data_IF_600796241834
#
_entry.id   IF_600796241834
#
_cell.length_a   1.000
_cell.length_b   1.000
_cell.length_c   1.000
_cell.angle_alpha   90.00
_cell.angle_beta   90.00
_cell.angle_gamma   90.00
#
_symmetry.space_group_name_H-M   'P 1'
#
loop_
_entity.id
_entity.type
_entity.pdbx_description
1 polymer ?
#
# COMPACT_ATOMS: atom_id res chain seq x y z
N UNK A 1 -19.37 5.98 12.68
CA UNK A 1 -19.94 5.14 11.48
C UNK A 1 -18.20 4.35 11.18
N UNK A 2 -17.74 4.40 10.24
CA UNK A 2 -17.07 3.40 9.96
C UNK A 2 -16.30 2.78 10.95
N UNK A 3 -15.99 3.36 12.36
CA UNK A 3 -15.40 2.38 13.65
C UNK A 3 -16.46 1.10 14.11
N UNK A 4 -17.95 1.41 13.68
CA UNK A 4 -18.78 0.24 14.23
C UNK A 4 -19.53 -0.46 12.92
N UNK A 5 -18.66 -0.15 11.76
CA UNK A 5 -19.04 -1.18 10.26
C UNK A 5 -20.42 -0.63 10.07
N UNK A 6 -20.80 0.63 10.05
CA UNK A 6 -22.31 1.23 9.64
C UNK A 6 -22.20 1.68 8.37
N UNK A 7 -23.13 0.92 7.55
CA UNK A 7 -22.01 1.64 5.64
C UNK A 7 -22.51 -0.09 5.18
N UNK A 8 -22.71 0.48 3.99
CA UNK A 8 -23.52 -0.56 2.47
C UNK A 8 -22.14 -0.77 1.75
N UNK A 9 -21.28 0.48 1.60
CA UNK A 9 -20.50 0.28 0.79
C UNK A 9 -19.99 2.25 0.92
N UNK A 10 -18.25 2.17 0.78
CA UNK A 10 -17.53 3.26 1.44
C UNK A 10 -16.29 3.18 0.09
N UNK A 11 -16.01 4.57 -0.02
CA UNK A 11 -14.60 4.60 -1.00
C UNK A 11 -13.83 4.49 0.26
N UNK A 12 -12.81 4.07 0.00
CA UNK A 12 -11.21 3.94 1.19
C UNK A 12 -10.04 3.53 0.44
N UNK A 13 -9.09 4.08 0.76
CA UNK A 13 -7.75 3.74 -0.07
C UNK A 13 -7.10 3.23 1.50
N UNK A 14 -6.17 1.38 0.83
CA UNK A 14 -5.70 0.70 1.96
C UNK A 14 -4.04 1.42 1.76
N UNK A 15 -3.38 1.51 2.28
CA UNK A 15 -2.08 1.68 1.34
C UNK A 15 -1.59 0.38 1.68
N UNK A 16 -0.35 0.08 0.50
CA UNK A 16 0.09 -1.22 -0.21
C UNK A 16 1.26 -0.42 0.12
N UNK A 17 2.44 -1.50 0.16
CA UNK A 17 4.21 -0.93 -0.08
C UNK A 17 4.40 -2.37 -0.35
N UNK A 18 5.79 -1.74 -1.27
CA UNK A 18 6.35 -3.42 -2.05
C UNK A 18 7.15 -4.17 -1.07
N UNK A 19 7.20 -4.09 0.37
CA UNK A 19 7.01 -5.11 1.08
C UNK A 19 6.27 -5.05 2.47
N UNK A 20 4.56 -5.86 1.68
CA UNK A 20 3.74 -6.00 2.49
C UNK A 20 3.86 -6.97 4.00
N UNK A 21 3.71 -5.99 5.08
CA UNK A 21 3.94 -6.63 5.87
C UNK A 21 2.72 -6.67 6.89
N UNK A 22 2.74 -6.74 8.65
CA UNK A 22 1.89 -6.54 9.26
C UNK A 22 0.09 -5.87 9.43
N UNK A 23 0.63 -5.13 8.18
CA UNK A 23 -0.74 -5.17 8.04
C UNK A 23 -2.09 -5.24 7.20
N UNK A 24 -1.41 -6.42 6.78
CA UNK A 24 -1.95 -6.90 5.74
C UNK A 24 -2.92 -7.82 7.14
N UNK A 25 -2.93 -8.08 7.76
CA UNK A 25 -3.27 -8.81 8.88
C UNK A 25 -4.04 -7.92 10.04
N UNK A 26 -4.22 -6.69 9.85
CA UNK A 26 -4.90 -5.13 10.08
C UNK A 26 -6.13 -5.30 9.22
N UNK A 27 -5.83 -5.26 7.99
CA UNK A 27 -7.04 -5.46 6.69
C UNK A 27 -7.51 -6.55 6.54
N UNK A 28 -7.19 -7.80 6.51
CA UNK A 28 -7.74 -8.92 5.97
C UNK A 28 -7.96 -9.67 6.79
N UNK A 29 -7.64 -10.22 8.00
CA UNK A 29 -7.39 -11.57 8.77
C UNK A 29 -8.57 -12.01 9.80
N UNK A 30 -9.44 -12.42 9.65
CA UNK A 30 -10.63 -12.80 10.21
C UNK A 30 -10.78 -12.01 11.76
N UNK A 31 -9.74 -12.64 12.32
CA UNK A 31 -10.02 -12.16 13.98
C UNK A 31 -10.02 -10.54 13.68
N UNK A 32 -9.82 -9.80 12.93
CA UNK A 32 -10.07 -8.04 12.93
C UNK A 32 -11.21 -8.13 12.20
N UNK A 33 -12.10 -8.23 11.80
CA UNK A 33 -13.75 -8.56 11.42
C UNK A 33 -14.68 -7.90 12.62
N UNK A 34 -14.69 -8.52 13.97
CA UNK A 34 -15.21 -8.05 14.82
C UNK A 34 -15.50 -7.12 15.40
N UNK A 35 -13.39 -6.82 15.34
CA UNK A 35 -13.30 -5.49 15.91
C UNK A 35 -13.54 -4.11 15.93
N UNK A 36 -13.99 -3.23 16.59
CA UNK A 36 -14.44 -1.86 16.59
C UNK A 36 -13.29 -1.29 16.40
N UNK A 37 -13.45 -0.52 15.31
CA UNK A 37 -12.50 0.62 15.32
C UNK A 37 -11.00 -0.20 14.00
N UNK A 38 -11.01 -1.76 13.67
CA UNK A 38 -10.59 -2.12 12.50
C UNK A 38 -10.66 -2.12 11.22
N UNK A 39 -9.65 -2.05 10.54
CA UNK A 39 -9.42 -1.52 8.91
C UNK A 39 -9.86 -2.53 8.26
N UNK A 40 -10.47 -3.84 8.76
CA UNK A 40 -11.11 -4.84 8.00
C UNK A 40 -12.56 -4.62 7.68
N UNK A 41 -12.56 -3.46 6.71
CA UNK A 41 -13.65 -3.13 5.82
C UNK A 41 -15.01 -3.87 5.49
N UNK A 42 -14.36 -4.88 4.77
CA UNK A 42 -14.79 -5.69 3.90
C UNK A 42 -16.14 -7.06 4.70
N UNK A 43 -15.55 -6.68 6.31
CA UNK A 43 -15.54 -7.86 6.78
C UNK A 43 -15.15 -9.58 6.37
N UNK A 44 -13.72 -9.50 5.77
CA UNK A 44 -13.51 -10.74 5.65
C UNK A 44 -13.41 -11.49 7.04
N UNK A 45 -13.52 -12.87 6.72
CA UNK A 45 -13.73 -13.63 8.10
C UNK A 45 -13.21 -15.05 6.38
N UNK A 46 -12.48 -15.50 5.95
CA UNK A 46 -11.84 -16.49 5.12
C UNK A 46 -10.75 -17.26 5.38
N UNK A 47 -11.07 -18.29 5.91
CA UNK A 47 -9.53 -19.27 6.27
C UNK A 47 -8.92 -19.26 5.60
N UNK A 48 -8.96 -19.18 4.61
CA UNK A 48 -7.75 -19.52 2.82
C UNK A 48 -6.93 -17.56 3.12
N UNK A 49 -8.02 -16.67 3.03
CA UNK A 49 -6.79 -15.68 3.40
C UNK A 49 -5.81 -15.19 4.42
N UNK A 50 -6.77 -15.76 5.98
CA UNK A 50 -5.78 -16.01 7.47
C UNK A 50 -4.81 -16.93 6.75
N UNK A 51 -4.19 -17.78 6.41
CA UNK A 51 -3.28 -18.61 5.79
C UNK A 51 -2.47 -18.31 5.19
N UNK A 52 -2.88 -17.12 4.20
CA UNK A 52 -2.30 -16.68 2.95
C UNK A 52 -1.26 -15.33 3.75
N UNK A 53 -2.00 -14.66 4.97
CA UNK A 53 -1.49 -13.55 5.24
C UNK A 53 -0.42 -14.06 6.31
N UNK A 54 -0.79 -15.48 6.89
CA UNK A 54 0.44 -15.67 7.54
C UNK A 54 1.57 -16.36 6.88
N UNK A 55 1.23 -16.96 6.02
CA UNK A 55 2.38 -17.70 4.79
C UNK A 55 2.92 -15.89 4.35
N UNK A 56 2.57 -15.31 4.06
CA UNK A 56 2.95 -13.88 3.89
C UNK A 56 4.13 -13.25 4.75
N UNK A 57 3.20 -12.76 6.16
CA UNK A 57 4.01 -12.42 7.10
C UNK A 57 5.16 -13.61 7.49
N UNK A 58 5.01 -14.66 7.68
CA UNK A 58 6.05 -15.66 8.26
C UNK A 58 7.28 -15.65 6.57
N UNK A 59 7.30 -15.53 5.38
CA UNK A 59 8.01 -16.10 4.52
C UNK A 59 9.66 -15.23 5.23
N UNK A 60 10.07 -16.58 4.48
CA UNK A 60 11.55 -16.57 5.18
C UNK A 60 12.65 -15.47 3.91
N UNK A 61 12.10 -16.08 2.77
CA UNK A 61 12.49 -15.15 1.23
C UNK A 61 11.88 -14.94 0.47
N UNK A 62 12.54 -13.53 -0.23
CA UNK A 62 11.39 -12.42 -0.96
C UNK A 62 11.00 -13.51 -2.00
N UNK A 63 10.92 -14.43 -2.13
CA UNK A 63 10.84 -15.12 -3.69
C UNK A 63 9.63 -15.95 -2.83
N UNK A 64 9.53 -16.21 -1.70
CA UNK A 64 8.21 -16.38 -0.97
C UNK A 64 7.13 -16.05 -0.66
N UNK A 65 7.72 -14.54 -0.20
CA UNK A 65 6.54 -13.30 -0.05
C UNK A 65 6.30 -12.90 -1.09
N UNK A 66 6.84 -12.80 -2.29
CA UNK A 66 6.41 -12.38 -3.75
C UNK A 66 5.27 -13.60 -3.92
N UNK A 67 5.32 -14.82 -3.87
CA UNK A 67 4.12 -15.95 -4.30
C UNK A 67 3.11 -15.66 -3.36
N UNK A 68 3.41 -15.67 -2.04
CA UNK A 68 2.30 -15.56 -1.04
C UNK A 68 1.50 -14.36 -0.87
N UNK A 69 2.45 -12.77 -1.33
CA UNK A 69 1.38 -11.71 -1.90
C UNK A 69 0.79 -11.85 -3.28
N UNK A 70 1.34 -12.38 -4.36
CA UNK A 70 0.53 -12.76 -5.40
C UNK A 70 -0.55 -13.60 -4.86
N UNK A 71 -0.54 -15.08 -4.41
CA UNK A 71 -1.59 -15.51 -3.89
C UNK A 71 -2.87 -15.10 -3.42
N UNK A 72 -2.25 -14.10 -2.18
CA UNK A 72 -3.13 -13.19 -1.73
C UNK A 72 -3.86 -12.11 -2.10
N UNK A 73 -3.36 -11.62 -3.19
CA UNK A 73 -4.01 -10.45 -4.48
C UNK A 73 -4.80 -11.34 -4.84
N UNK A 74 -4.52 -12.83 -5.79
CA UNK A 74 -5.86 -13.66 -6.33
C UNK A 74 -6.84 -13.98 -5.78
N UNK A 75 -7.01 -14.36 -4.59
CA UNK A 75 -7.73 -14.43 -3.35
C UNK A 75 -8.94 -13.49 -3.18
N UNK A 76 -8.34 -12.46 -2.63
CA UNK A 76 -9.35 -11.29 -2.34
C UNK A 76 -9.49 -10.49 -3.93
N UNK A 77 -9.29 -10.46 -4.90
CA UNK A 77 -9.73 -10.01 -6.01
C UNK A 77 -10.87 -11.22 -6.55
N UNK A 78 -11.01 -12.88 -6.37
CA UNK A 78 -11.91 -13.37 -6.63
C UNK A 78 -13.52 -13.45 -5.67
N UNK A 79 -12.70 -12.98 -4.41
CA UNK A 79 -13.93 -12.84 -3.78
C UNK A 79 -14.74 -11.77 -3.95
N UNK A 80 -14.01 -10.77 -4.60
CA UNK A 80 -14.68 -9.08 -4.80
C UNK A 80 -15.51 -8.94 -3.69
N UNK A 81 -14.14 -8.56 -2.70
CA UNK A 81 -14.47 -8.15 -1.71
C UNK A 81 -14.11 -6.17 -1.65
N UNK A 82 -13.68 -5.68 -2.84
CA UNK A 82 -13.30 -4.11 -3.43
C UNK A 82 -13.53 -4.35 -4.96
N UNK A 83 -13.89 -3.32 -5.00
CA UNK A 83 -14.53 -2.80 -6.24
C UNK A 83 -13.22 -1.68 -7.01
N UNK A 84 -11.94 -2.11 -7.40
CA UNK A 84 -10.80 -1.55 -7.63
C UNK A 84 -11.20 -0.36 -8.41
N UNK A 85 -10.51 0.87 -7.87
CA UNK A 85 -10.32 1.57 -8.87
C UNK A 85 -8.98 2.46 -9.47
N UNK A 86 -8.90 3.79 -9.68
CA UNK A 86 -7.67 4.26 -10.33
C UNK A 86 -6.11 4.64 -9.42
N UNK A 87 -5.36 4.23 -9.91
CA UNK A 87 -3.98 5.17 -9.58
C UNK A 87 -3.24 5.77 -10.26
N UNK A 88 -2.75 7.01 -9.99
CA UNK A 88 -1.64 7.77 -10.62
C UNK A 88 -0.18 6.95 -10.25
N UNK A 89 0.20 6.80 -11.75
CA UNK A 89 1.47 6.11 -11.79
C UNK A 89 3.20 7.27 -11.73
N UNK A 90 2.51 8.64 -12.15
CA UNK A 90 3.52 9.36 -11.84
C UNK A 90 3.68 10.52 -11.01
N UNK A 91 4.24 11.41 -10.53
CA UNK A 91 4.77 12.21 -9.67
C UNK A 91 4.43 13.70 -10.63
N UNK A 92 3.37 14.57 -9.89
CA UNK A 92 3.64 15.84 -10.42
C UNK A 92 3.86 17.03 -9.43
N UNK A 93 5.37 17.14 -10.11
CA UNK A 93 6.24 18.27 -9.19
C UNK A 93 6.63 19.82 -10.07
N UNK A 94 6.33 20.79 -9.56
CA UNK A 94 6.36 21.72 -9.90
C UNK A 94 7.73 22.44 -9.08
N UNK A 95 8.82 23.07 -9.59
CA UNK A 95 9.80 23.60 -8.73
C UNK A 95 10.38 24.61 -9.42
N UNK A 96 11.25 25.66 -8.83
CA UNK A 96 11.64 27.15 -9.29
C UNK A 96 13.32 26.22 -10.47
N UNK A 97 13.08 26.62 -11.50
CA UNK A 97 14.39 26.28 -12.28
C UNK A 97 15.88 26.17 -11.69
N UNK A 98 16.02 27.31 -10.49
CA UNK A 98 17.40 27.01 -9.37
C UNK A 98 17.79 25.92 -8.78
N UNK A 99 16.13 25.32 -8.63
CA UNK A 99 16.56 23.30 -7.99
C UNK A 99 17.03 22.77 -9.20
N UNK A 100 17.72 21.59 -8.94
CA UNK A 100 18.34 20.66 -9.55
C UNK A 100 18.08 19.22 -9.03
N UNK A 101 17.79 18.14 -9.63
CA UNK A 101 17.83 17.06 -9.02
C UNK A 101 18.26 15.21 -9.96
N UNK A 102 18.83 15.10 -9.28
CA UNK A 102 19.50 13.60 -10.34
C UNK A 102 18.08 12.72 -10.78
N UNK A 103 18.31 12.18 -11.91
CA UNK A 103 16.99 11.15 -12.12
C UNK A 103 16.06 10.89 -10.94
N UNK A 104 14.86 10.51 -10.87
CA UNK A 104 13.58 10.31 -10.13
C UNK A 104 13.84 8.78 -9.98
N UNK A 105 14.53 8.40 -8.56
CA UNK A 105 14.64 6.75 -8.75
C UNK A 105 13.28 5.94 -8.26
N UNK A 106 13.61 4.79 -8.49
CA UNK A 106 11.90 3.88 -8.92
C UNK A 106 11.55 3.94 -7.32
N UNK A 107 10.29 4.13 -7.03
CA UNK A 107 9.21 4.12 -5.74
C UNK A 107 9.73 5.65 -4.84
N UNK A 108 10.26 6.26 -5.21
CA UNK A 108 10.24 7.83 -4.34
C UNK A 108 11.14 9.48 -4.96
N UNK A 109 10.24 10.26 -4.81
CA UNK A 109 10.71 11.09 -5.23
C UNK A 109 12.16 11.72 -4.64
N UNK A 110 12.85 11.16 -3.87
CA UNK A 110 14.23 11.50 -3.51
C UNK A 110 14.77 13.09 -2.91
N UNK A 111 13.32 13.92 -2.74
CA UNK A 111 13.54 15.24 -2.82
C UNK A 111 14.44 15.97 -1.69
N UNK A 112 15.21 14.87 -0.84
CA UNK A 112 16.48 15.52 0.21
C UNK A 112 18.02 15.16 -0.73
N UNK A 113 17.58 14.64 -2.29
CA UNK A 113 18.36 14.56 -2.89
C UNK A 113 18.85 16.18 -3.95
N UNK A 114 17.67 16.96 -3.48
CA UNK A 114 18.17 17.73 -4.67
C UNK A 114 18.70 19.08 -3.99
N UNK A 115 19.40 20.01 -5.02
CA UNK A 115 20.13 21.12 -4.74
C UNK A 115 19.66 22.10 -5.06
N UNK A 116 20.22 23.50 -4.79
CA UNK A 116 20.06 24.80 -5.58
C UNK A 116 21.71 24.83 -6.46
N UNK A 117 21.44 25.39 -7.86
CA UNK A 117 22.62 24.87 -8.26
C UNK A 117 23.17 26.76 -7.85
N UNK A 118 24.83 26.70 -7.65
CA UNK A 118 25.33 27.50 -7.25
C UNK A 118 25.23 28.77 -8.75
N UNK A 119 24.97 29.98 -8.24
CA UNK A 119 25.34 31.18 -9.27
C UNK A 119 26.54 31.30 -9.64
N UNK A 120 26.57 31.06 -11.44
CA UNK A 120 28.28 31.13 -11.91
C UNK A 120 28.86 32.05 -11.84
N UNK A 121 27.85 33.24 -11.17
CA UNK A 121 28.22 35.07 -11.67
C UNK A 121 28.52 35.39 -10.05
N UNK A 122 29.33 35.17 -9.32
CA UNK A 122 29.97 35.52 -8.36
C UNK A 122 31.79 35.27 -8.28
N UNK A 123 31.79 36.35 -9.61
CA UNK A 123 33.65 36.66 -9.70
C UNK A 123 33.79 37.82 -10.39
#
# INVERSE_FOLDING_TARGET
RLDQFDYDMILTTLPQTLSPGSEQHIYFHSSQRDVKGSRNYAGIANPVVDALVEKLLNASTRNRQIAAARALDRVLLWEHYTIPNWYINYHRVAHRSTLHSPPTPPYSLAVRTWWMASDANEQ
#
